data_IF_248571478812
#
_entry.id   IF_248571478812
#
_cell.length_a   1.000
_cell.length_b   1.000
_cell.length_c   1.000
_cell.angle_alpha   90.00
_cell.angle_beta   90.00
_cell.angle_gamma   90.00
#
_symmetry.space_group_name_H-M   'P 1'
#
loop_
_entity.id
_entity.type
_entity.pdbx_description
1 polymer ?
#
# COMPACT_ATOMS: atom_id res chain seq x y z
N UNK A 1 38.10 10.28 -46.71
CA UNK A 1 38.31 9.45 -46.71
C UNK A 1 37.34 8.49 -46.62
N UNK A 2 36.86 7.85 -47.65
CA UNK A 2 36.15 6.46 -47.43
C UNK A 2 36.62 5.31 -46.71
N UNK A 3 35.65 4.19 -45.89
CA UNK A 3 36.11 3.14 -46.17
C UNK A 3 34.92 2.38 -45.61
N UNK A 4 34.43 1.88 -46.92
CA UNK A 4 33.03 0.99 -46.71
C UNK A 4 34.00 -0.80 -45.79
N UNK A 5 32.92 -1.31 -46.08
CA UNK A 5 33.27 -2.79 -46.17
C UNK A 5 33.02 -3.57 -44.69
N UNK A 6 32.21 -5.04 -43.89
CA UNK A 6 31.62 -5.55 -44.66
C UNK A 6 30.11 -6.49 -44.06
N UNK A 7 28.76 -7.24 -44.79
CA UNK A 7 28.67 -7.85 -44.53
C UNK A 7 28.85 -9.77 -44.27
N UNK A 8 28.61 -10.29 -43.04
CA UNK A 8 28.10 -11.71 -43.19
C UNK A 8 27.27 -12.07 -42.19
N UNK A 9 26.90 -13.18 -41.74
CA UNK A 9 26.01 -14.20 -42.95
C UNK A 9 26.64 -15.04 -41.89
N UNK A 10 25.68 -15.76 -41.41
CA UNK A 10 25.78 -17.23 -40.95
C UNK A 10 24.09 -18.02 -40.80
N UNK A 11 23.72 -18.10 -41.96
CA UNK A 11 22.54 -19.18 -41.44
C UNK A 11 22.78 -19.98 -41.19
N UNK A 12 21.70 -20.78 -39.93
CA UNK A 12 21.61 -21.58 -39.39
C UNK A 12 20.26 -22.15 -39.41
N UNK A 13 19.64 -22.79 -40.72
CA UNK A 13 18.72 -23.55 -40.50
C UNK A 13 18.99 -25.04 -39.33
N UNK A 14 18.06 -25.14 -38.75
CA UNK A 14 17.41 -25.70 -37.74
C UNK A 14 15.91 -26.65 -37.55
N UNK A 15 15.52 -27.17 -38.66
CA UNK A 15 14.04 -27.50 -38.43
C UNK A 15 14.31 -28.74 -37.12
N UNK A 16 13.72 -28.78 -36.20
CA UNK A 16 13.16 -30.02 -35.04
C UNK A 16 12.31 -29.24 -34.13
N UNK A 17 11.03 -29.07 -34.33
CA UNK A 17 9.94 -29.28 -33.29
C UNK A 17 10.02 -30.88 -32.70
N UNK A 18 9.21 -31.13 -31.33
CA UNK A 18 8.33 -31.21 -30.93
C UNK A 18 7.88 -30.66 -29.57
N UNK A 19 6.67 -30.43 -29.84
CA UNK A 19 5.59 -29.85 -28.38
C UNK A 19 5.91 -29.43 -27.12
N UNK A 20 5.44 -28.45 -26.77
CA UNK A 20 5.70 -28.41 -25.05
C UNK A 20 4.59 -28.99 -24.69
N UNK A 21 4.96 -29.95 -24.00
CA UNK A 21 3.99 -30.46 -23.38
C UNK A 21 3.94 -29.88 -22.29
N UNK A 22 2.61 -28.73 -22.15
CA UNK A 22 2.18 -28.45 -21.21
C UNK A 22 2.09 -28.16 -19.80
N UNK A 23 3.40 -27.84 -18.67
CA UNK A 23 3.58 -27.18 -17.57
C UNK A 23 3.37 -26.13 -17.65
N UNK A 24 2.27 -25.80 -16.91
CA UNK A 24 2.04 -24.32 -16.83
C UNK A 24 2.66 -24.22 -15.41
N UNK A 25 3.87 -23.60 -15.53
CA UNK A 25 4.51 -22.99 -14.85
C UNK A 25 4.43 -22.26 -14.13
N UNK A 26 3.55 -22.09 -12.89
CA UNK A 26 3.24 -20.88 -11.95
C UNK A 26 4.54 -20.11 -12.05
N UNK A 27 4.13 -19.08 -12.49
CA UNK A 27 5.18 -18.09 -12.38
C UNK A 27 5.69 -18.14 -10.86
N UNK A 28 6.42 -18.11 -9.92
CA UNK A 28 6.89 -17.49 -8.78
C UNK A 28 6.32 -15.96 -8.67
N UNK A 29 5.22 -15.60 -8.72
CA UNK A 29 5.10 -14.14 -8.50
C UNK A 29 6.86 -13.47 -7.90
N UNK A 30 7.09 -12.85 -8.02
CA UNK A 30 8.71 -11.98 -7.69
C UNK A 30 8.95 -12.19 -5.82
N UNK A 31 9.16 -12.59 -5.28
CA UNK A 31 9.25 -12.55 -3.69
C UNK A 31 8.73 -11.06 -3.33
N UNK A 32 8.92 -10.33 -3.99
CA UNK A 32 9.30 -8.84 -3.49
C UNK A 32 8.34 -8.40 -3.56
N UNK A 33 6.95 -8.79 -4.45
CA UNK A 33 5.69 -8.23 -4.44
C UNK A 33 5.11 -8.22 -3.08
N UNK A 34 4.81 -9.66 -2.95
CA UNK A 34 4.25 -10.24 -1.28
C UNK A 34 4.86 -9.36 -0.26
N UNK A 35 6.52 -8.93 -0.45
CA UNK A 35 7.11 -8.49 1.11
C UNK A 35 6.68 -7.14 0.80
N UNK A 36 6.65 -6.49 -0.37
CA UNK A 36 6.01 -5.50 -0.12
C UNK A 36 4.98 -4.83 0.55
N UNK A 37 3.77 -5.96 -0.39
CA UNK A 37 2.13 -5.83 0.42
C UNK A 37 2.36 -6.24 2.11
N UNK A 38 2.85 -7.34 2.41
CA UNK A 38 3.28 -7.37 3.74
C UNK A 38 3.61 -5.88 4.08
N UNK A 39 4.90 -5.18 4.15
CA UNK A 39 5.79 -3.65 4.21
C UNK A 39 3.79 -2.99 4.33
N UNK A 40 3.34 -2.68 3.04
CA UNK A 40 2.27 -1.88 2.84
C UNK A 40 1.03 -2.15 4.18
N UNK A 41 1.11 -3.60 4.17
CA UNK A 41 -0.22 -3.48 5.45
C UNK A 41 -0.05 -3.49 6.87
N UNK A 42 1.26 -3.45 7.05
CA UNK A 42 2.14 -3.36 8.34
C UNK A 42 1.94 -1.64 8.62
N UNK A 43 2.05 -0.98 7.35
CA UNK A 43 2.21 0.45 7.37
C UNK A 43 0.75 1.04 8.13
N UNK A 44 -0.56 0.07 7.36
CA UNK A 44 -1.72 0.53 7.02
C UNK A 44 -2.01 0.39 8.92
N UNK A 45 -1.44 -1.15 9.55
CA UNK A 45 -1.34 -1.25 10.54
C UNK A 45 -0.89 0.11 11.97
N UNK A 46 0.09 1.05 11.48
CA UNK A 46 0.95 1.94 12.12
C UNK A 46 -0.21 3.34 11.79
N UNK A 47 -0.81 3.48 10.62
CA UNK A 47 -1.90 4.24 10.76
C UNK A 47 -3.38 4.05 11.12
N UNK A 48 -3.72 2.92 11.56
CA UNK A 48 -4.38 2.11 12.32
C UNK A 48 -4.23 2.40 13.80
N UNK A 49 -2.85 2.22 14.49
CA UNK A 49 -2.65 2.73 15.61
C UNK A 49 -2.36 4.01 15.84
N UNK A 50 -1.72 4.96 15.18
CA UNK A 50 -1.96 6.30 15.34
C UNK A 50 -3.48 7.00 15.59
N UNK A 51 -4.31 6.69 14.97
CA UNK A 51 -5.90 7.06 14.84
C UNK A 51 -6.32 6.50 16.59
N UNK A 52 -6.48 4.93 16.31
CA UNK A 52 -6.89 4.68 17.22
C UNK A 52 -6.68 5.30 18.87
N UNK A 53 -5.20 5.66 18.95
CA UNK A 53 -4.14 6.00 20.46
C UNK A 53 -4.44 7.71 20.19
N UNK A 54 -4.92 8.27 19.60
CA UNK A 54 -5.41 9.81 19.37
C UNK A 54 -6.80 9.81 19.97
N UNK A 55 -7.93 8.78 19.86
CA UNK A 55 -8.59 9.03 20.26
C UNK A 55 -8.77 7.88 21.56
N UNK A 56 -8.41 7.21 21.67
CA UNK A 56 -7.78 6.96 23.60
C UNK A 56 -7.63 7.89 24.28
N UNK A 57 -6.51 8.42 23.48
CA UNK A 57 -5.56 9.75 24.30
C UNK A 57 -6.65 11.34 24.94
N UNK A 58 -8.17 11.40 24.19
CA UNK A 58 -8.60 12.08 23.67
C UNK A 58 -10.18 11.46 25.22
N UNK A 59 -10.20 10.75 24.38
CA UNK A 59 -11.13 10.14 25.69
C UNK A 59 -11.08 9.68 27.38
N UNK A 60 -9.54 9.58 27.59
CA UNK A 60 -8.68 9.94 28.59
C UNK A 60 -8.73 11.31 29.12
N UNK A 61 -8.79 12.15 28.21
CA UNK A 61 -8.46 13.61 28.74
C UNK A 61 -7.03 13.73 28.86
N UNK A 62 -6.18 12.89 28.03
CA UNK A 62 -4.62 13.46 28.06
C UNK A 62 -4.57 14.46 26.87
N UNK A 63 -5.17 14.42 25.75
CA UNK A 63 -5.25 15.54 24.50
C UNK A 63 -6.43 16.44 24.51
N UNK A 64 -6.17 17.43 24.00
CA UNK A 64 -7.20 18.06 23.36
C UNK A 64 -7.57 18.03 22.16
N UNK A 65 -9.05 18.34 21.69
CA UNK A 65 -9.66 17.83 20.21
C UNK A 65 -8.33 18.32 19.22
N UNK A 66 -8.26 19.52 19.39
CA UNK A 66 -7.27 20.53 18.45
C UNK A 66 -6.30 19.18 18.14
N UNK A 67 -5.19 18.64 19.30
CA UNK A 67 -4.13 17.54 19.03
C UNK A 67 -4.39 16.43 18.44
N UNK A 68 -5.43 15.82 18.75
CA UNK A 68 -6.48 14.46 18.09
C UNK A 68 -6.42 14.71 16.80
N UNK A 69 -6.96 15.80 16.04
CA UNK A 69 -7.51 16.55 14.94
C UNK A 69 -5.44 16.52 14.27
N UNK A 70 -4.34 17.36 15.35
CA UNK A 70 -2.93 16.77 14.65
C UNK A 70 -2.50 15.43 14.65
N UNK A 71 -2.87 14.93 15.21
CA UNK A 71 -2.69 12.99 14.92
C UNK A 71 -3.30 12.77 14.13
N UNK A 72 -4.54 13.03 13.68
CA UNK A 72 -5.56 12.45 12.60
C UNK A 72 -4.62 12.77 11.31
N UNK A 73 -3.95 14.57 11.46
CA UNK A 73 -3.32 14.84 9.80
C UNK A 73 -1.69 14.17 9.92
N UNK A 74 -1.06 13.82 10.52
CA UNK A 74 -0.45 13.02 11.46
C UNK A 74 -0.16 11.50 10.20
N UNK A 75 -1.58 10.79 10.60
CA UNK A 75 -2.47 9.35 10.30
C UNK A 75 -2.16 9.70 8.63
N UNK A 76 -2.69 10.65 8.31
CA UNK A 76 -3.62 11.18 6.41
C UNK A 76 -2.12 11.07 6.17
N UNK A 77 -1.15 11.74 6.65
CA UNK A 77 0.38 12.10 5.66
C UNK A 77 0.77 10.75 5.89
N UNK A 78 0.64 9.48 6.73
CA UNK A 78 1.65 8.35 6.66
C UNK A 78 0.97 7.92 5.50
N UNK A 79 -0.19 7.07 5.79
CA UNK A 79 -0.72 6.84 4.45
C UNK A 79 -1.15 7.09 3.35
N UNK A 80 -1.04 8.43 2.83
CA UNK A 80 0.10 8.74 1.74
C UNK A 80 0.90 8.49 1.10
N UNK A 81 2.40 8.20 2.12
CA UNK A 81 3.48 7.30 1.97
C UNK A 81 3.23 6.12 1.63
N UNK A 82 2.13 5.57 1.60
CA UNK A 82 2.09 4.10 1.48
C UNK A 82 1.90 3.90 0.15
N UNK A 83 3.30 3.22 -0.81
CA UNK A 83 2.64 2.88 -2.06
C UNK A 83 1.54 2.04 -2.31
N UNK A 84 0.59 2.38 -3.41
CA UNK A 84 -0.63 2.20 -3.98
C UNK A 84 -0.87 1.67 -4.92
N UNK A 85 0.37 1.97 -6.16
CA UNK A 85 0.70 1.92 -7.87
C UNK A 85 0.77 0.40 -8.06
N UNK A 86 0.78 -0.53 -7.46
CA UNK A 86 0.95 -1.96 -7.75
C UNK A 86 -0.26 -2.60 -8.40
N UNK A 87 -0.29 -3.80 -8.89
CA UNK A 87 -1.47 -4.25 -9.07
C UNK A 87 -1.78 -5.56 -8.39
N UNK A 88 -1.70 -5.13 -6.91
CA UNK A 88 -2.21 -6.41 -5.99
C UNK A 88 -3.19 -6.03 -5.43
N UNK A 89 -4.00 -6.90 -4.67
CA UNK A 89 -5.34 -6.48 -3.42
C UNK A 89 -5.18 -5.69 -2.83
N UNK A 90 -3.85 -5.55 -1.78
CA UNK A 90 -3.25 -5.01 -0.72
C UNK A 90 -2.74 -3.19 -1.56
N UNK A 91 -2.21 -2.78 -2.62
CA UNK A 91 -2.23 -1.53 -3.64
C UNK A 91 -3.37 -1.12 -3.71
N UNK A 92 -4.27 -1.75 -4.12
CA UNK A 92 -5.75 -1.38 -4.82
C UNK A 92 -6.40 -1.17 -3.55
N UNK A 93 -6.40 -1.74 -2.42
CA UNK A 93 -7.16 -1.44 -1.03
C UNK A 93 -6.33 -0.17 -0.18
N UNK A 94 -5.34 -0.07 -0.73
CA UNK A 94 -4.48 1.07 -0.07
C UNK A 94 -4.82 2.40 -1.10
N UNK A 95 -4.98 1.49 -2.30
CA UNK A 95 -5.14 3.17 -3.19
C UNK A 95 -6.87 3.35 -2.83
N UNK A 96 -7.74 2.55 -2.71
CA UNK A 96 -9.62 3.20 -2.08
C UNK A 96 -8.98 3.70 -0.63
N UNK A 97 -8.07 3.21 0.09
CA UNK A 97 -8.05 4.09 1.46
C UNK A 97 -7.73 5.34 1.42
N UNK A 98 -6.81 5.83 0.65
CA UNK A 98 -6.23 6.92 0.18
C UNK A 98 -7.63 8.14 -0.40
N UNK A 99 -8.17 7.20 -1.52
CA UNK A 99 -9.16 7.83 -2.09
C UNK A 99 -10.18 8.32 -1.05
N UNK A 100 -10.70 7.30 0.36
CA UNK A 100 -11.18 7.77 1.11
C UNK A 100 -10.69 9.13 2.74
N UNK A 101 -9.95 8.94 2.24
CA UNK A 101 -9.13 9.99 3.33
C UNK A 101 -8.51 10.66 2.49
N UNK A 102 -9.13 11.94 1.50
CA UNK A 102 -7.91 12.62 0.38
C UNK A 102 -6.82 13.63 0.98
N UNK A 103 -5.31 13.34 0.85
CA UNK A 103 -4.74 14.91 1.00
C UNK A 103 -5.22 15.45 1.57
N UNK A 104 -4.63 16.16 2.93
CA UNK A 104 -4.61 17.65 3.35
C UNK A 104 -3.57 18.27 2.90
N UNK A 105 -4.30 19.45 2.08
CA UNK A 105 -2.90 20.53 1.36
C UNK A 105 -2.23 21.41 2.83
N UNK A 106 -1.49 21.07 3.98
CA UNK A 106 -0.85 21.85 4.52
C UNK A 106 -1.47 23.53 5.12
N UNK A 107 -2.07 24.23 4.25
CA UNK A 107 -2.25 24.96 3.57
C UNK A 107 -4.11 25.38 3.90
N UNK A 108 -4.48 24.61 3.43
CA UNK A 108 -5.84 24.69 3.37
C UNK A 108 -6.96 24.59 4.50
N UNK A 109 -7.23 25.75 5.06
CA UNK A 109 -7.96 25.66 6.47
C UNK A 109 -9.18 24.64 5.90
N UNK A 110 -9.37 23.24 5.74
CA UNK A 110 -10.45 22.73 5.51
C UNK A 110 -10.59 21.67 5.93
N UNK A 111 -12.32 21.23 6.42
CA UNK A 111 -12.78 19.98 6.74
C UNK A 111 -12.48 19.72 7.92
N UNK A 112 -13.73 18.61 8.59
CA UNK A 112 -12.97 17.52 9.31
C UNK A 112 -12.49 16.36 9.10
N UNK A 113 -11.44 15.78 9.27
CA UNK A 113 -10.37 14.93 9.04
C UNK A 113 -11.29 13.64 8.51
N UNK A 114 -11.20 13.16 7.10
CA UNK A 114 -12.49 12.12 6.91
C UNK A 114 -12.05 10.73 7.58
N UNK A 115 -10.71 10.70 8.34
CA UNK A 115 -10.13 9.66 9.31
C UNK A 115 -12.05 9.21 10.66
N UNK A 116 -12.50 7.54 10.50
CA UNK A 116 -13.29 7.60 11.48
C UNK A 116 -14.62 7.49 10.29
N UNK A 117 -14.87 8.02 9.05
CA UNK A 117 -15.86 7.90 8.09
C UNK A 117 -16.36 6.53 7.90
N UNK A 118 -17.68 6.45 7.66
CA UNK A 118 -18.08 5.27 6.91
C UNK A 118 -17.60 4.50 5.79
N UNK A 119 -16.78 5.45 4.91
CA UNK A 119 -16.16 5.21 3.74
C UNK A 119 -14.37 4.73 4.27
N UNK A 120 -13.95 5.19 5.28
CA UNK A 120 -12.54 4.75 5.92
C UNK A 120 -12.80 3.55 6.00
N UNK A 121 -13.92 3.61 7.20
CA UNK A 121 -13.79 1.89 7.64
C UNK A 121 -14.31 1.18 6.47
N UNK A 122 -14.51 1.14 5.87
CA UNK A 122 -15.31 0.08 4.58
C UNK A 122 -14.26 0.14 4.02
N UNK A 123 -13.15 1.13 3.64
CA UNK A 123 -11.92 0.42 2.96
C UNK A 123 -10.77 0.10 3.86
N UNK A 124 -10.91 0.21 5.17
CA UNK A 124 -9.96 -0.64 5.79
C UNK A 124 -10.51 -2.15 6.04
N UNK A 125 -11.85 -2.42 6.00
CA UNK A 125 -12.29 -3.35 6.25
C UNK A 125 -12.01 -4.33 4.82
N UNK A 126 -12.03 -3.74 3.82
CA UNK A 126 -11.28 -4.61 2.41
C UNK A 126 -10.17 -4.80 2.68
N UNK A 127 -9.18 -4.40 3.62
CA UNK A 127 -7.84 -5.18 3.41
C UNK A 127 -7.51 -6.25 4.29
N UNK A 128 -8.34 -6.62 5.41
CA UNK A 128 -8.66 -7.50 6.11
C UNK A 128 -7.90 -8.74 5.70
N UNK A 129 -8.79 -9.18 4.68
CA UNK A 129 -8.54 -10.52 3.68
C UNK A 129 -6.90 -10.89 3.09
N UNK A 130 -6.82 -9.58 1.94
CA UNK A 130 -5.66 -9.52 1.25
C UNK A 130 -4.85 -9.20 2.47
N UNK A 131 -4.24 -8.19 3.57
CA UNK A 131 -3.32 -8.26 4.55
C UNK A 131 -3.21 -9.96 5.33
N UNK A 132 -4.19 -10.31 5.87
CA UNK A 132 -3.82 -11.70 6.45
C UNK A 132 -3.41 -13.07 5.14
N UNK A 133 -3.74 -12.62 3.93
CA UNK A 133 -3.10 -13.49 2.37
C UNK A 133 -1.56 -13.46 2.52
N UNK A 134 -1.28 -12.22 2.78
CA UNK A 134 0.70 -12.14 2.78
C UNK A 134 1.23 -11.93 4.25
N UNK A 135 0.58 -12.76 5.29
CA UNK A 135 0.57 -13.12 6.66
C UNK A 135 1.14 -11.79 7.50
N UNK A 136 0.26 -10.48 7.34
CA UNK A 136 0.54 -9.17 7.87
C UNK A 136 -0.52 -8.72 8.03
N UNK A 137 -1.66 -9.46 8.74
CA UNK A 137 -2.95 -9.18 8.97
C UNK A 137 -3.16 -7.49 10.27
N UNK A 138 -3.72 -6.93 9.97
CA UNK A 138 -4.24 -5.55 10.49
C UNK A 138 -4.18 -5.66 12.12
N UNK A 139 -3.14 -4.92 12.10
CA UNK A 139 -3.36 -4.72 13.59
C UNK A 139 -3.22 -3.00 14.57
N UNK A 140 -3.61 -3.24 15.93
CA UNK A 140 -3.41 -1.98 16.47
C UNK A 140 -2.89 -1.91 17.72
N UNK A 141 -1.82 -1.70 17.57
CA UNK A 141 -0.59 -1.31 18.73
C UNK A 141 -1.43 -0.10 19.96
N UNK A 142 -1.39 -0.45 20.52
CA UNK A 142 -1.55 0.36 22.04
C UNK A 142 -0.62 1.05 22.92
N UNK A 143 -0.52 2.33 23.05
CA UNK A 143 0.62 2.95 24.00
C UNK A 143 -0.11 4.16 24.49
N UNK A 144 0.56 3.94 25.59
CA UNK A 144 0.58 5.35 26.58
C UNK A 144 1.05 6.48 26.89
N UNK A 145 1.18 7.07 25.67
CA UNK A 145 1.81 8.68 25.40
C UNK A 145 0.60 9.67 24.58
N UNK A 146 0.80 11.22 25.10
CA UNK A 146 0.69 12.26 24.50
C UNK A 146 1.18 12.95 24.92
#
# INVERSE_FOLDING_TARGET
MLVALMVAGCSGESSALPEPTGEVVQADAPVDDAAQDAAACAAVSDVMSIVENADIALSEGRVAVQEQQGWYEVATHVLHRIPSSGDSAVSQGVADLQEAVPAVELWARTEPTVIRSDAWRDALSALDEPCLAVDSALTISMFTGG
#
